data_IF_003301934104
#
_entry.id   IF_003301934104
#
_cell.length_a   1.000
_cell.length_b   1.000
_cell.length_c   1.000
_cell.angle_alpha   90.00
_cell.angle_beta   90.00
_cell.angle_gamma   90.00
#
_symmetry.space_group_name_H-M   'P 1'
#
loop_
_entity.id
_entity.type
_entity.pdbx_description
1 polymer ?
#
# COMPACT_ATOMS: atom_id res chain seq x y z
N UNK A 1 3.99 15.18 -8.63
CA UNK A 1 4.66 13.87 -9.69
C UNK A 1 6.41 13.47 -10.48
N UNK A 2 6.94 14.93 -9.78
CA UNK A 2 8.15 15.15 -10.26
C UNK A 2 9.72 14.24 -9.65
N UNK A 3 9.12 13.71 -8.13
CA UNK A 3 10.02 13.06 -7.12
C UNK A 3 10.02 12.04 -8.02
N UNK A 4 9.30 10.95 -8.22
CA UNK A 4 9.25 9.49 -8.67
C UNK A 4 9.75 9.85 -9.83
N UNK A 5 9.68 11.17 -10.81
CA UNK A 5 9.94 10.53 -12.32
C UNK A 5 11.76 10.96 -12.15
N UNK A 6 12.32 11.68 -11.32
CA UNK A 6 13.63 11.99 -11.13
C UNK A 6 14.17 10.69 -10.19
N UNK A 7 13.73 10.21 -9.74
CA UNK A 7 14.54 8.93 -9.29
C UNK A 7 14.48 7.47 -10.01
N UNK A 8 13.26 7.48 -10.38
CA UNK A 8 13.32 5.76 -10.52
C UNK A 8 13.25 5.85 -12.49
N UNK A 9 13.10 7.12 -12.96
CA UNK A 9 13.19 6.90 -14.13
C UNK A 9 14.82 7.77 -14.90
N UNK A 10 15.55 7.68 -13.96
CA UNK A 10 16.91 8.46 -13.91
C UNK A 10 17.64 7.57 -15.00
N UNK A 11 18.61 7.79 -16.45
CA UNK A 11 19.25 6.53 -16.88
C UNK A 11 20.79 7.02 -15.90
N UNK A 12 20.89 5.41 -15.36
CA UNK A 12 22.13 5.26 -14.95
C UNK A 12 23.11 4.46 -16.00
N UNK A 13 24.56 4.68 -15.83
CA UNK A 13 25.73 4.49 -16.21
C UNK A 13 25.31 2.82 -17.08
N UNK A 14 24.33 2.17 -16.28
CA UNK A 14 24.37 0.50 -16.89
C UNK A 14 23.28 0.41 -18.12
N UNK A 15 22.59 1.19 -18.01
CA UNK A 15 21.07 1.30 -18.94
C UNK A 15 20.12 -0.01 -18.20
N UNK A 16 20.39 -0.36 -17.09
CA UNK A 16 20.09 -0.68 -16.75
C UNK A 16 18.45 -0.37 -15.65
N UNK A 17 17.49 -0.45 -15.78
CA UNK A 17 16.12 0.05 -15.06
C UNK A 17 15.12 -0.57 -14.36
N UNK A 18 15.58 -1.34 -13.13
CA UNK A 18 14.56 -2.05 -12.40
C UNK A 18 14.42 -1.98 -11.31
N UNK A 19 13.48 -1.52 -10.74
CA UNK A 19 13.65 -1.28 -9.42
C UNK A 19 12.63 -1.99 -7.71
N UNK A 20 13.17 -2.66 -6.97
CA UNK A 20 12.33 -3.53 -5.99
C UNK A 20 11.32 -2.64 -5.10
N UNK A 21 10.16 -2.84 -5.02
CA UNK A 21 9.17 -2.01 -4.21
C UNK A 21 8.62 -2.25 -3.36
N UNK A 22 9.31 -2.38 -1.65
CA UNK A 22 8.57 -2.98 -0.32
C UNK A 22 7.91 -2.31 0.19
N UNK A 23 6.61 -2.21 1.20
CA UNK A 23 6.32 -1.52 2.44
C UNK A 23 7.07 -2.03 3.35
N UNK A 24 7.49 -1.14 4.08
CA UNK A 24 7.88 -1.33 5.55
C UNK A 24 7.23 -1.89 6.04
N UNK A 25 7.45 -3.13 7.09
CA UNK A 25 6.51 -3.76 8.39
C UNK A 25 5.60 -2.82 8.76
N UNK A 26 5.92 -1.50 9.70
CA UNK A 26 5.60 -0.53 10.08
C UNK A 26 4.79 0.15 9.87
N UNK A 27 4.70 0.01 8.00
CA UNK A 27 3.77 1.44 7.37
C UNK A 27 2.08 1.26 7.67
N UNK A 28 1.56 1.99 7.79
CA UNK A 28 -0.02 2.31 7.71
C UNK A 28 -0.35 2.58 6.73
N UNK A 29 -1.73 2.54 6.61
CA UNK A 29 -2.58 2.86 5.15
C UNK A 29 -2.87 3.75 5.29
N UNK A 30 -3.43 4.93 6.58
CA UNK A 30 -3.72 6.04 6.99
C UNK A 30 -2.48 6.76 6.12
N UNK A 31 -1.14 6.65 5.87
CA UNK A 31 -0.01 7.71 5.51
C UNK A 31 0.24 7.24 4.18
N UNK A 32 -0.46 7.06 3.90
CA UNK A 32 -0.04 6.97 2.13
C UNK A 32 -0.12 8.48 1.19
N UNK A 33 0.93 8.84 1.17
CA UNK A 33 1.09 10.39 0.08
C UNK A 33 -0.02 10.16 -1.37
N UNK A 34 -0.73 11.62 -1.32
CA UNK A 34 -1.53 11.24 -2.75
C UNK A 34 -0.90 10.68 -3.88
N UNK A 35 0.59 11.61 -3.99
CA UNK A 35 1.28 11.56 -5.39
C UNK A 35 1.87 9.80 -5.18
N UNK A 36 1.93 9.35 -4.26
CA UNK A 36 2.37 7.53 -4.76
C UNK A 36 1.57 6.69 -4.67
N UNK A 37 -0.51 7.55 -4.59
CA UNK A 37 -1.28 7.06 -5.11
C UNK A 37 -1.71 6.78 -6.62
N UNK A 38 -1.06 8.15 -7.12
CA UNK A 38 -1.23 8.66 -9.07
C UNK A 38 0.10 7.73 -9.01
N UNK A 39 1.15 7.72 -8.19
CA UNK A 39 2.42 7.26 -9.25
C UNK A 39 1.82 5.29 -9.01
N UNK A 40 1.17 4.66 -8.51
CA UNK A 40 0.90 3.57 -7.98
C UNK A 40 -0.16 3.21 -9.73
N UNK A 41 -1.26 4.35 -9.92
CA UNK A 41 -1.98 3.66 -11.36
C UNK A 41 -1.27 3.63 -12.83
N UNK A 42 0.27 4.22 -12.72
CA UNK A 42 1.08 3.93 -13.96
C UNK A 42 2.29 2.87 -13.69
N UNK A 43 2.75 2.53 -12.80
CA UNK A 43 3.80 1.91 -11.95
C UNK A 43 4.02 0.59 -10.93
N UNK A 44 2.36 0.76 -10.46
CA UNK A 44 2.06 -0.23 -9.40
C UNK A 44 1.95 -1.67 -10.31
N UNK A 45 2.15 -3.02 -9.32
CA UNK A 45 1.30 -4.22 -10.26
C UNK A 45 0.28 -4.29 -10.75
N UNK A 46 -0.42 -4.51 -11.89
CA UNK A 46 -1.29 -5.26 -12.18
C UNK A 46 -2.05 -6.61 -11.83
N UNK A 47 -3.19 -7.19 -11.59
CA UNK A 47 -3.72 -8.62 -11.23
C UNK A 47 -3.20 -9.67 -12.23
N UNK A 48 -2.91 -9.41 -13.87
CA UNK A 48 -1.93 -10.28 -14.43
C UNK A 48 -0.65 -11.02 -13.91
N UNK A 49 -0.28 -10.09 -13.62
CA UNK A 49 1.03 -10.30 -12.88
C UNK A 49 0.57 -11.48 -11.31
N UNK A 50 -0.51 -11.49 -10.89
CA UNK A 50 -0.53 -11.77 -9.56
C UNK A 50 -0.87 -13.89 -9.79
N UNK A 51 0.10 -14.03 -9.18
CA UNK A 51 -0.09 -15.52 -8.65
C UNK A 51 -1.56 -16.17 -8.35
N UNK A 52 -1.96 -17.30 -8.74
CA UNK A 52 -3.68 -17.22 -8.31
C UNK A 52 -3.80 -17.34 -7.10
N UNK A 53 -3.68 -17.94 -5.86
CA UNK A 53 -3.76 -17.86 -4.30
C UNK A 53 -3.59 -16.53 -3.93
N UNK A 54 -2.82 -15.36 -4.77
CA UNK A 54 -3.19 -13.97 -4.68
C UNK A 54 -4.20 -13.31 -5.05
N UNK A 55 -4.83 -14.08 -6.19
CA UNK A 55 -5.88 -13.40 -6.39
C UNK A 55 -7.49 -13.43 -5.65
N UNK A 56 -6.86 -14.87 -5.00
CA UNK A 56 -8.23 -15.47 -4.83
C UNK A 56 -7.92 -14.68 -3.46
N UNK A 57 -6.88 -14.16 -2.40
CA UNK A 57 -6.78 -13.92 -1.17
C UNK A 57 -7.19 -11.45 -1.18
N UNK A 58 -6.81 -12.00 -2.55
CA UNK A 58 -7.25 -9.94 -2.94
C UNK A 58 -9.07 -9.49 -3.06
N UNK A 59 -9.29 -11.15 -4.02
CA UNK A 59 -11.05 -10.86 -4.22
C UNK A 59 -11.51 -11.06 -2.60
N UNK A 60 -10.85 -11.55 -2.10
CA UNK A 60 -11.75 -11.91 -0.53
C UNK A 60 -11.30 -10.88 0.21
N UNK A 61 -10.13 -10.19 -0.23
CA UNK A 61 -9.95 -8.77 0.69
C UNK A 61 -11.22 -8.06 0.28
N UNK A 62 -11.11 -7.82 -1.11
CA UNK A 62 -11.61 -6.96 -1.70
C UNK A 62 -13.28 -6.75 -1.05
N UNK A 63 -13.98 -8.14 -1.03
CA UNK A 63 -15.19 -7.99 -0.43
C UNK A 63 -15.19 -7.86 1.00
N UNK A 64 -14.47 -8.12 1.51
CA UNK A 64 -14.64 -7.61 3.56
C UNK A 64 -13.80 -6.24 3.93
N UNK A 65 -13.59 -5.61 2.70
CA UNK A 65 -12.70 -3.92 2.94
C UNK A 65 -13.78 -2.85 2.05
N UNK A 66 -14.01 -1.75 2.67
CA UNK A 66 -14.60 -0.78 1.97
C UNK A 66 -13.68 -0.17 0.88
N UNK A 67 -13.90 0.06 -0.02
CA UNK A 67 -12.87 0.87 -0.73
C UNK A 67 -13.05 2.30 -0.64
N UNK A 68 -11.87 2.51 -0.69
CA UNK A 68 -11.45 4.17 -0.31
C UNK A 68 -11.74 5.05 -1.86
N UNK A 69 -12.00 5.91 -1.72
CA UNK A 69 -12.40 6.76 -2.95
C UNK A 69 -11.15 7.44 -4.09
N UNK A 70 -10.35 7.57 -3.40
CA UNK A 70 -8.57 8.05 -3.61
C UNK A 70 -7.85 7.24 -3.51
N UNK A 71 -7.97 5.66 -3.48
CA UNK A 71 -6.87 4.80 -3.06
C UNK A 71 -7.35 3.27 -3.49
N UNK A 72 -6.90 2.97 -5.00
CA UNK A 72 -7.04 1.60 -5.65
C UNK A 72 -6.90 0.71 -4.12
N UNK A 73 -7.99 -0.34 -4.25
CA UNK A 73 -7.91 -1.46 -3.44
C UNK A 73 -7.02 -2.44 -3.62
N UNK A 74 -5.97 -2.86 -5.07
CA UNK A 74 -4.96 -2.85 -5.04
C UNK A 74 -4.01 -2.65 -4.61
N UNK A 75 -3.67 -0.99 -4.48
CA UNK A 75 -2.86 -0.63 -3.51
C UNK A 75 -2.96 -1.21 -1.46
N UNK A 76 -4.14 -1.13 -1.47
CA UNK A 76 -4.63 -1.00 -0.13
C UNK A 76 -4.31 -2.70 0.45
N UNK A 77 -4.62 -3.97 -0.70
CA UNK A 77 -4.33 -5.13 -0.67
C UNK A 77 -2.63 -5.29 -0.11
N UNK A 78 -2.05 -4.47 -1.22
CA UNK A 78 -0.71 -4.76 -1.31
C UNK A 78 0.47 -4.23 0.22
N UNK A 79 -0.30 -3.25 0.10
CA UNK A 79 0.17 -2.31 1.67
C UNK A 79 -0.49 -3.37 3.05
N UNK A 80 -1.56 -4.03 2.93
CA UNK A 80 -2.02 -5.28 4.10
C UNK A 80 -0.95 -6.51 4.65
N UNK A 81 -0.65 -6.61 3.05
CA UNK A 81 0.02 -7.81 2.81
C UNK A 81 1.18 -7.70 2.81
N UNK A 82 1.77 -6.42 2.49
CA UNK A 82 3.30 -6.30 2.78
C UNK A 82 3.79 -6.81 1.38
N UNK A 83 3.31 -6.75 0.40
CA UNK A 83 3.82 -7.16 -0.90
C UNK A 83 4.68 -6.50 -1.57
N UNK A 84 5.03 -7.09 -2.65
CA UNK A 84 6.37 -5.98 -3.09
C UNK A 84 6.35 -6.73 -4.35
N UNK A 85 6.85 -5.75 -5.37
CA UNK A 85 6.84 -6.08 -6.70
C UNK A 85 8.19 -5.45 -7.24
N UNK A 86 8.68 -5.67 -8.80
CA UNK A 86 9.22 -5.26 -9.59
C UNK A 86 9.03 -4.62 -10.39
N UNK A 87 8.90 -3.29 -10.29
CA UNK A 87 8.84 -2.16 -11.37
C UNK A 87 9.98 -2.30 -12.55
N UNK A 88 10.27 -2.38 -13.88
CA UNK A 88 11.17 -2.21 -14.67
C UNK A 88 10.13 -1.38 -15.88
N UNK A 89 11.49 -0.79 -16.56
CA UNK A 89 10.74 0.30 -17.87
C UNK A 89 12.54 -0.23 -18.78
N UNK A 90 12.41 0.29 -20.18
CA UNK A 90 13.46 0.59 -21.14
C UNK A 90 12.67 1.68 -22.34
N UNK A 91 13.44 1.86 -23.08
CA UNK A 91 13.45 2.94 -23.90
C UNK A 91 12.82 1.87 -25.16
N UNK A 92 11.55 2.21 -26.45
CA UNK A 92 11.22 1.63 -26.88
C UNK A 92 11.30 2.72 -28.39
N UNK A 93 11.20 2.41 -29.58
CA UNK A 93 11.26 3.06 -30.74
C UNK A 93 9.88 2.65 -31.67
N UNK A 94 8.58 3.53 -31.66
CA UNK A 94 7.49 3.30 -32.16
C UNK A 94 7.79 3.48 -33.44
N UNK A 95 7.86 3.16 -34.33
CA UNK A 95 8.08 3.39 -35.97
C UNK A 95 6.61 3.01 -36.06
N UNK A 96 6.20 4.22 -37.31
CA UNK A 96 4.39 4.31 -37.36
C UNK A 96 4.86 4.53 -38.87
N UNK A 97 3.98 4.44 -40.05
CA UNK A 97 4.60 4.68 -41.64
C UNK A 97 4.37 5.83 -41.86
N UNK A 98 6.00 6.58 -42.28
CA UNK A 98 4.94 8.15 -43.15
C UNK A 98 5.26 9.03 -41.31
N UNK A 99 5.47 8.88 -40.34
CA UNK A 99 5.78 9.16 -39.48
C UNK A 99 6.84 9.32 -38.77
N UNK A 100 7.21 10.52 -38.05
CA UNK A 100 8.79 10.44 -37.35
C UNK A 100 9.04 9.45 -36.20
N UNK A 101 9.85 8.54 -36.20
CA UNK A 101 9.84 7.80 -35.22
C UNK A 101 9.99 8.06 -34.00
N UNK A 102 8.79 7.70 -32.60
CA UNK A 102 8.89 8.03 -31.46
C UNK A 102 9.48 7.57 -30.44
N UNK A 103 10.51 8.09 -29.57
CA UNK A 103 10.85 7.06 -28.53
C UNK A 103 10.13 7.43 -27.32
N UNK A 104 9.58 6.33 -26.95
CA UNK A 104 9.04 6.06 -25.33
C UNK A 104 9.76 4.70 -24.41
N UNK A 105 9.71 5.34 -23.08
CA UNK A 105 9.75 4.38 -21.92
C UNK A 105 8.24 3.19 -22.06
N UNK A 106 8.93 2.73 -22.05
CA UNK A 106 8.06 0.84 -21.87
C UNK A 106 8.16 0.16 -20.26
N UNK A 107 6.94 0.50 -19.81
CA UNK A 107 6.86 -0.19 -18.64
C UNK A 107 6.58 -1.43 -18.54
N UNK A 108 6.96 -2.28 -17.27
CA UNK A 108 6.84 -3.52 -17.06
C UNK A 108 6.81 -3.73 -15.45
N UNK A 109 5.81 -4.59 -15.20
CA UNK A 109 5.91 -4.86 -13.90
C UNK A 109 6.02 -6.29 -13.70
N UNK A 110 6.66 -7.23 -12.38
CA UNK A 110 6.97 -8.35 -12.29
C UNK A 110 6.19 -8.54 -10.58
N UNK A 111 6.13 -9.95 -10.28
CA UNK A 111 5.85 -10.36 -9.09
C UNK A 111 6.98 -10.96 -8.59
N UNK A 112 6.87 -10.49 -7.08
CA UNK A 112 8.19 -11.06 -6.40
C UNK A 112 8.01 -12.31 -5.85
N UNK A 113 8.52 -13.32 -6.29
CA UNK A 113 8.48 -14.58 -6.79
C UNK A 113 8.94 -15.61 -5.27
N UNK A 114 9.17 -14.79 -4.63
CA UNK A 114 9.88 -15.22 -2.83
C UNK A 114 9.25 -15.26 -2.43
N UNK A 115 7.63 -14.46 -2.14
CA UNK A 115 6.86 -15.08 -1.13
C UNK A 115 6.29 -16.80 -0.87
N UNK A 116 5.66 -16.82 0.14
CA UNK A 116 5.21 -18.20 1.12
C UNK A 116 3.85 -17.74 0.94
N UNK A 117 3.47 -18.69 -0.80
CA UNK A 117 1.90 -18.11 -1.19
C UNK A 117 1.03 -18.92 0.44
N UNK A 118 1.13 -20.13 0.84
CA UNK A 118 0.66 -20.63 2.15
C UNK A 118 0.48 -19.41 3.07
N UNK A 119 0.45 -18.49 2.93
CA UNK A 119 0.68 -17.11 4.27
C UNK A 119 -0.91 -16.03 3.31
N UNK A 120 -0.80 -16.65 2.34
CA UNK A 120 -1.95 -15.31 2.29
C UNK A 120 -3.12 -16.30 1.32
N UNK A 121 -3.76 -16.93 1.95
CA UNK A 121 -4.71 -17.33 1.98
C UNK A 121 -6.51 -17.01 2.63
N UNK A 122 -7.74 -16.91 1.62
CA UNK A 122 -8.42 -16.23 2.27
C UNK A 122 -8.74 -16.20 3.65
N UNK A 123 -9.06 -17.51 4.43
CA UNK A 123 -8.95 -17.85 5.58
C UNK A 123 -7.69 -16.80 6.48
N UNK A 124 -6.46 -16.52 6.20
CA UNK A 124 -5.39 -15.94 6.61
C UNK A 124 -5.74 -14.10 6.64
N UNK A 125 -6.23 -14.13 5.30
CA UNK A 125 -6.98 -12.28 5.31
C UNK A 125 -7.96 -12.18 6.01
N UNK A 126 -8.61 -12.72 6.08
CA UNK A 126 -10.19 -12.95 6.91
C UNK A 126 -9.94 -12.58 8.29
N UNK A 127 -8.71 -13.57 8.90
CA UNK A 127 -7.77 -13.27 10.41
C UNK A 127 -7.76 -11.66 10.40
N UNK A 128 -6.33 -11.69 9.44
CA UNK A 128 -5.82 -10.40 9.45
C UNK A 128 -6.92 -9.06 9.48
N UNK A 129 -7.84 -9.16 8.41
CA UNK A 129 -8.91 -7.93 9.05
C UNK A 129 -9.99 -7.88 9.96
N UNK A 130 -9.93 -8.94 10.78
CA UNK A 130 -10.46 -9.09 12.33
C UNK A 130 -9.74 -8.82 13.42
N UNK A 131 -8.92 -8.83 13.28
CA UNK A 131 -7.57 -8.74 14.07
C UNK A 131 -7.53 -7.27 14.22
N UNK A 132 -7.40 -6.74 13.20
CA UNK A 132 -7.42 -5.20 13.04
C UNK A 132 -8.48 -3.90 13.40
N UNK A 133 -9.31 -4.94 12.98
CA UNK A 133 -10.77 -3.95 13.33
C UNK A 133 -11.05 -4.24 14.66
N UNK A 134 -10.48 -5.41 15.47
CA UNK A 134 -10.47 -5.28 17.10
C UNK A 134 -9.12 -4.51 17.73
N UNK A 135 -8.11 -4.21 17.18
CA UNK A 135 -7.46 -3.16 17.70
C UNK A 135 -7.96 -2.46 17.45
N UNK A 136 -8.04 -1.67 16.09
CA UNK A 136 -8.83 -0.06 16.12
C UNK A 136 -9.67 0.29 17.08
N UNK A 137 -10.91 -0.70 17.28
CA UNK A 137 -12.05 -0.48 18.10
C UNK A 137 -11.17 -0.03 19.89
N UNK A 138 -10.59 -1.33 19.90
CA UNK A 138 -9.66 -1.52 21.22
C UNK A 138 -8.94 0.27 21.42
N UNK A 139 -8.19 0.84 20.31
CA UNK A 139 -7.95 2.69 20.49
C UNK A 139 -8.86 3.17 20.70
N UNK A 140 -9.64 3.38 19.64
CA UNK A 140 -11.37 4.35 19.44
C UNK A 140 -11.59 4.14 21.48
N UNK A 141 -12.10 3.27 21.59
CA UNK A 141 -12.07 3.19 23.10
C UNK A 141 -11.44 3.95 24.34
N UNK A 142 -10.10 3.51 24.49
CA UNK A 142 -9.17 4.34 24.75
C UNK A 142 -9.31 5.17 24.85
N UNK A 143 -9.11 6.01 23.43
CA UNK A 143 -8.94 6.96 23.11
C UNK A 143 -9.69 8.28 23.50
N UNK A 144 -11.71 7.37 23.49
CA UNK A 144 -12.54 8.56 24.15
C UNK A 144 -12.51 8.15 25.63
N UNK A 145 -12.24 7.06 26.48
CA UNK A 145 -12.11 7.08 27.82
C UNK A 145 -11.06 7.62 28.30
N UNK A 146 -9.87 8.53 27.26
CA UNK A 146 -8.92 9.76 27.77
C UNK A 146 -9.79 10.70 27.29
N UNK A 147 -10.53 11.06 26.55
CA UNK A 147 -10.98 12.48 26.51
C UNK A 147 -12.58 12.73 27.15
N UNK A 148 -13.32 12.01 27.82
CA UNK A 148 -13.63 11.66 28.95
C UNK A 148 -13.15 12.21 30.32
N UNK A 149 -12.15 11.63 30.16
CA UNK A 149 -11.48 11.53 31.73
C UNK A 149 -11.27 13.02 31.55
N UNK A 150 -10.61 13.50 30.59
CA UNK A 150 -9.45 15.53 30.18
C UNK A 150 -10.69 16.07 30.29
N UNK A 151 -12.57 15.69 29.65
CA UNK A 151 -13.65 16.85 29.71
C UNK A 151 -14.09 16.73 31.47
N UNK A 152 -14.07 15.49 32.51
CA UNK A 152 -14.74 15.91 33.98
C UNK A 152 -13.51 16.16 34.83
N UNK A 153 -12.48 16.47 34.27
CA UNK A 153 -11.43 16.85 35.39
C UNK A 153 -11.59 18.05 35.48
N UNK A 154 -11.40 18.55 36.02
CA UNK A 154 -11.94 20.42 36.75
C UNK A 154 -10.78 20.83 37.47
N UNK A 155 -9.64 20.11 37.61
CA UNK A 155 -8.18 20.39 37.94
C UNK A 155 -7.38 19.44 37.70
N UNK A 156 -6.14 20.48 37.42
CA UNK A 156 -5.05 19.35 37.32
C UNK A 156 -4.39 18.56 38.74
N UNK A 157 -4.04 18.12 39.22
CA UNK A 157 -4.58 16.98 40.68
C UNK A 157 -5.62 15.85 39.92
N UNK A 158 -6.52 16.08 39.78
CA UNK A 158 -7.76 15.17 39.94
C UNK A 158 -7.25 15.06 38.28
N UNK A 159 -6.60 15.85 37.36
CA UNK A 159 -6.57 14.46 35.83
C UNK A 159 -5.40 13.63 36.35
N UNK A 160 -4.50 14.22 36.88
CA UNK A 160 -3.04 13.45 37.34
C UNK A 160 -3.54 12.26 38.80
N UNK A 161 -4.63 12.19 38.94
CA UNK A 161 -5.07 10.79 39.79
C UNK A 161 -5.91 10.12 38.81
N UNK A 162 -6.53 10.51 38.29
CA UNK A 162 -7.51 9.58 37.00
C UNK A 162 -6.58 9.23 35.74
N UNK A 163 -5.42 9.69 35.29
CA UNK A 163 -4.40 8.76 34.53
C UNK A 163 -3.82 7.96 35.48
N UNK A 164 -3.21 7.60 36.47
CA UNK A 164 -2.91 6.65 37.17
C UNK A 164 -3.45 5.36 37.07
N UNK A 165 -4.94 5.25 36.95
CA UNK A 165 -5.75 4.86 37.23
C UNK A 165 -6.13 4.00 36.14
N UNK A 166 -6.12 4.81 34.52
CA UNK A 166 -5.69 3.95 33.36
C UNK A 166 -4.67 3.24 32.96
#
# INVERSE_FOLDING_TARGET
MDAWKNTFLFQNIEDRHSWFFCFDKTFKKQTIPYWFVDSWCFYGPIEEILPPPIIEAFNTFTKHTESLALCPTTLSFFIHCKLSWIMYWDYVIEEIPQTIPSLYRQFWTKWWNKYDLSKYTSETILLSLKSKSQQDQQFTLTKIQIQSTIASSSTKKELQEQIKKL
#
